data_IF_659288188178
#
_entry.id   IF_659288188178
#
_cell.length_a   1.000
_cell.length_b   1.000
_cell.length_c   1.000
_cell.angle_alpha   90.00
_cell.angle_beta   90.00
_cell.angle_gamma   90.00
#
_symmetry.space_group_name_H-M   'P 1'
#
loop_
_entity.id
_entity.type
_entity.pdbx_description
1 polymer ?
#
# COMPACT_ATOMS: atom_id res chain seq x y z
N UNK A 1 -16.99 -6.93 -5.34
CA UNK A 1 -15.86 -5.65 -5.28
C UNK A 1 -16.38 -4.85 -4.02
N UNK A 2 -15.19 -4.74 -3.14
CA UNK A 2 -15.39 -3.57 -2.54
C UNK A 2 -15.90 -1.96 -2.41
N UNK A 3 -16.55 -1.33 -2.10
CA UNK A 3 -16.95 0.35 -2.39
C UNK A 3 -15.79 0.56 -1.82
N UNK A 4 -16.06 2.08 -2.35
CA UNK A 4 -14.85 3.32 -1.52
C UNK A 4 -15.56 2.91 -0.05
N UNK A 5 -16.69 3.24 0.67
CA UNK A 5 -17.33 3.40 1.53
C UNK A 5 -16.41 2.12 2.56
N UNK A 6 -17.00 0.57 2.13
CA UNK A 6 -16.30 -0.36 2.83
C UNK A 6 -14.43 -0.68 3.34
N UNK A 7 -13.87 0.06 2.39
CA UNK A 7 -12.48 0.64 2.10
C UNK A 7 -12.07 1.52 3.42
N UNK A 8 -12.99 2.52 3.06
CA UNK A 8 -12.99 3.07 4.09
C UNK A 8 -13.01 3.43 5.09
N UNK A 9 -14.21 2.01 5.73
CA UNK A 9 -14.68 1.71 7.37
C UNK A 9 -13.44 0.50 7.89
N UNK A 10 -12.70 -0.19 6.81
CA UNK A 10 -12.18 -1.27 7.21
C UNK A 10 -10.71 -0.23 7.86
N UNK A 11 -10.13 0.68 6.83
CA UNK A 11 -8.93 1.48 6.74
C UNK A 11 -9.14 2.09 8.81
N UNK A 12 -10.43 2.46 8.87
CA UNK A 12 -10.90 2.76 9.91
C UNK A 12 -11.03 2.43 11.30
N UNK A 13 -11.30 1.36 11.42
CA UNK A 13 -11.46 0.18 12.26
C UNK A 13 -10.04 -0.52 12.71
N UNK A 14 -9.35 -0.63 11.32
CA UNK A 14 -7.95 -1.29 11.46
C UNK A 14 -7.00 0.17 12.48
N UNK A 15 -7.02 1.21 12.53
CA UNK A 15 -6.82 2.62 12.86
C UNK A 15 -6.77 2.64 14.06
N UNK A 16 -8.11 2.15 14.51
CA UNK A 16 -8.62 2.28 15.85
C UNK A 16 -7.58 1.04 16.68
N UNK A 17 -7.73 -0.42 16.08
CA UNK A 17 -7.01 -1.65 16.77
C UNK A 17 -5.73 -1.23 16.64
N UNK A 18 -4.80 -0.72 15.86
CA UNK A 18 -3.41 0.06 16.32
C UNK A 18 -3.35 0.95 17.40
N UNK A 19 -4.44 1.74 17.72
CA UNK A 19 -4.65 3.32 18.60
C UNK A 19 -4.35 2.37 20.00
N UNK A 20 -5.57 1.79 20.07
CA UNK A 20 -5.74 0.70 21.33
C UNK A 20 -4.66 0.09 21.67
N UNK A 21 -3.83 -0.84 20.62
CA UNK A 21 -3.18 -1.50 21.13
C UNK A 21 -1.46 -0.87 21.40
N UNK A 22 -1.28 0.47 21.14
CA UNK A 22 0.01 0.93 20.95
C UNK A 22 0.57 0.84 20.26
N UNK A 23 0.13 0.66 18.62
CA UNK A 23 0.78 -0.17 17.78
C UNK A 23 1.50 -1.32 18.02
N UNK A 24 0.82 -2.06 18.33
CA UNK A 24 1.38 -3.53 18.72
C UNK A 24 0.63 -4.85 17.93
N UNK A 25 -0.73 -4.19 18.03
CA UNK A 25 -1.19 -5.11 17.17
C UNK A 25 -1.89 -4.40 16.01
N UNK A 26 -2.49 -5.68 14.74
CA UNK A 26 -2.44 -4.81 13.26
C UNK A 26 -1.27 -4.48 12.64
N UNK A 27 -0.48 -5.05 13.36
CA UNK A 27 0.63 -4.70 12.29
C UNK A 27 1.50 -5.74 11.52
N UNK A 28 0.33 -6.72 11.35
CA UNK A 28 0.38 -8.08 10.41
C UNK A 28 -0.71 -8.35 10.33
N UNK A 29 -1.29 -8.50 9.02
CA UNK A 29 -2.46 -8.81 7.87
C UNK A 29 -2.18 -9.98 7.54
N UNK A 30 -2.72 -11.03 7.27
CA UNK A 30 -2.80 -12.17 6.05
C UNK A 30 -0.96 -12.75 6.22
N UNK A 31 -0.35 -12.49 7.22
CA UNK A 31 1.08 -12.81 6.99
C UNK A 31 2.32 -11.77 6.39
N UNK A 32 1.36 -10.83 6.44
CA UNK A 32 2.08 -9.94 5.90
C UNK A 32 2.32 -8.31 6.61
N UNK A 33 3.37 -7.54 6.88
CA UNK A 33 3.43 -6.39 7.58
C UNK A 33 2.27 -5.36 7.16
N UNK A 34 1.51 -4.59 7.94
CA UNK A 34 0.77 -3.55 7.82
C UNK A 34 2.01 -2.46 7.14
N UNK A 35 1.30 -1.24 6.60
CA UNK A 35 2.06 -0.53 6.04
C UNK A 35 1.05 0.72 6.35
N UNK A 36 1.41 2.12 7.04
CA UNK A 36 0.37 3.03 7.48
C UNK A 36 1.19 3.98 6.47
N UNK A 37 0.67 4.54 5.27
CA UNK A 37 1.08 5.12 4.54
C UNK A 37 0.54 6.43 4.70
N UNK A 38 1.26 7.71 4.89
CA UNK A 38 0.69 8.65 4.48
C UNK A 38 1.13 9.55 3.37
N UNK A 39 0.09 9.81 2.06
CA UNK A 39 0.16 10.86 0.98
C UNK A 39 -0.41 12.05 1.28
N UNK A 40 0.35 13.20 0.18
CA UNK A 40 -0.43 14.55 0.58
C UNK A 40 -1.36 14.50 -1.00
N UNK A 41 -2.49 15.35 -0.36
CA UNK A 41 -3.71 14.98 -1.51
C UNK A 41 -3.75 15.99 -2.62
N UNK A 42 -3.64 14.71 -3.94
CA UNK A 42 -3.24 15.55 -5.18
C UNK A 42 -4.14 17.02 -5.54
N UNK A 43 -5.52 16.80 -4.13
CA UNK A 43 -6.41 18.30 -4.85
C UNK A 43 -6.27 19.55 -3.58
N UNK A 44 -6.35 18.66 -2.44
CA UNK A 44 -6.62 19.31 -0.99
C UNK A 44 -5.26 19.86 -0.57
N UNK A 45 -3.89 19.26 -1.00
CA UNK A 45 -2.85 19.53 -0.31
C UNK A 45 -3.27 19.26 1.01
N UNK A 46 -3.36 18.38 1.66
CA UNK A 46 -3.67 18.05 2.98
C UNK A 46 -3.03 16.45 3.56
N UNK A 47 -2.46 15.65 4.19
CA UNK A 47 -2.30 14.57 4.48
C UNK A 47 -3.24 13.68 4.50
N UNK A 48 -3.03 12.47 3.88
CA UNK A 48 -4.55 11.56 3.79
C UNK A 48 -3.49 9.91 3.92
N UNK A 49 -3.66 9.21 5.12
CA UNK A 49 -3.02 8.25 5.09
C UNK A 49 -4.38 6.92 4.94
N UNK A 50 -3.49 6.05 4.92
CA UNK A 50 -3.96 4.71 4.33
C UNK A 50 -2.82 3.19 4.59
N UNK A 51 -4.34 2.41 5.17
CA UNK A 51 -3.57 1.08 5.94
C UNK A 51 -3.53 0.12 5.10
N UNK A 52 -2.04 0.06 4.69
CA UNK A 52 -2.05 -1.24 3.31
C UNK A 52 -1.04 -2.16 4.23
N UNK A 53 -1.39 -3.59 3.57
CA UNK A 53 0.13 -4.43 3.32
C UNK A 53 0.70 -4.56 1.94
N UNK A 54 1.49 -5.00 2.69
CA UNK A 54 3.04 -4.77 1.86
C UNK A 54 3.10 -6.57 1.84
N UNK A 55 2.99 -7.45 0.49
CA UNK A 55 3.35 -8.43 0.35
C UNK A 55 5.56 -8.38 0.20
N UNK A 56 5.55 -8.23 -0.24
CA UNK A 56 7.06 -8.08 -1.03
C UNK A 56 8.07 -6.70 0.12
N UNK A 57 9.57 -7.09 0.88
CA UNK A 57 10.04 -6.76 1.15
C UNK A 57 11.66 -6.92 0.63
N UNK A 58 12.39 -5.64 0.33
CA UNK A 58 13.94 -5.71 0.25
C UNK A 58 14.75 -4.48 0.88
N UNK A 59 14.97 -5.17 2.07
CA UNK A 59 15.84 -4.41 2.64
C UNK A 59 14.80 -3.67 3.52
N UNK A 60 14.55 -1.85 3.71
CA UNK A 60 14.37 -1.05 3.89
C UNK A 60 12.73 -1.24 3.54
N UNK A 61 13.35 -1.33 2.16
CA UNK A 61 11.99 -0.60 1.02
C UNK A 61 10.32 -1.92 1.07
N UNK A 62 9.62 -1.58 0.86
CA UNK A 62 8.10 -2.06 0.99
C UNK A 62 7.31 -2.42 -0.31
N UNK A 63 7.34 -2.86 -0.99
CA UNK A 63 6.47 -2.77 -2.32
C UNK A 63 4.88 -2.91 -1.96
N UNK A 64 4.10 -2.42 -2.23
CA UNK A 64 2.72 -2.62 -2.33
C UNK A 64 1.53 -2.33 -3.49
N UNK A 65 0.54 -2.77 -3.16
CA UNK A 65 0.02 -3.29 -4.34
C UNK A 65 -1.07 -2.44 -4.29
N UNK A 66 -1.37 -1.32 -5.96
CA UNK A 66 -2.57 -0.28 -5.72
C UNK A 66 -3.68 -1.18 -6.30
N UNK A 67 -4.34 -2.27 -5.88
CA UNK A 67 -5.26 -3.20 -6.54
C UNK A 67 -6.19 -2.72 -6.17
N UNK A 68 -6.59 -2.13 -5.04
CA UNK A 68 -8.15 -1.39 -4.56
C UNK A 68 -9.24 -3.04 -4.60
N UNK A 69 -8.90 -3.77 -4.53
CA UNK A 69 -9.71 -4.83 -4.80
C UNK A 69 -10.20 -5.86 -6.13
N UNK A 70 -9.24 -5.12 -7.08
CA UNK A 70 -9.05 -5.14 -8.28
C UNK A 70 -10.54 -4.83 -9.25
N UNK A 71 -10.72 -3.67 -8.50
CA UNK A 71 -11.65 -2.32 -9.07
C UNK A 71 -10.96 -1.84 -10.59
N UNK A 72 -11.83 -1.16 -11.15
CA UNK A 72 -11.13 -0.58 -12.79
C UNK A 72 -10.65 0.62 -12.66
N UNK A 73 -10.51 1.35 -11.29
CA UNK A 73 -9.76 2.35 -11.14
C UNK A 73 -8.93 2.50 -9.96
N UNK A 74 -7.78 3.34 -10.05
CA UNK A 74 -6.68 3.38 -9.38
C UNK A 74 -6.92 3.26 -7.92
N UNK A 75 -6.41 3.51 -6.80
CA UNK A 75 -7.07 4.02 -5.36
C UNK A 75 -6.13 5.23 -5.42
N UNK A 76 -6.60 5.90 -4.00
CA UNK A 76 -6.68 7.92 -4.37
C UNK A 76 -5.34 7.62 -3.54
N UNK A 77 -4.42 7.16 -3.19
CA UNK A 77 -3.67 7.28 -2.47
C UNK A 77 -2.54 6.51 -3.27
N UNK A 78 -2.56 6.01 -4.47
CA UNK A 78 -1.86 5.80 -5.57
C UNK A 78 -1.84 6.89 -6.58
N UNK A 79 -3.50 8.02 -6.50
CA UNK A 79 -2.77 8.91 -7.35
C UNK A 79 -2.08 10.25 -6.86
N UNK A 80 -2.43 10.13 -5.51
CA UNK A 80 -1.66 11.09 -4.39
C UNK A 80 -0.22 11.23 -4.89
N UNK A 81 0.49 9.63 -4.41
CA UNK A 81 2.11 10.00 -4.83
C UNK A 81 2.63 9.71 -5.79
N UNK A 82 1.69 9.40 -6.98
CA UNK A 82 1.89 9.69 -8.58
C UNK A 82 2.17 11.40 -8.55
N UNK A 83 0.94 11.95 -8.14
CA UNK A 83 1.98 13.14 -8.03
C UNK A 83 2.49 14.18 -7.30
N UNK A 84 2.89 13.52 -5.91
CA UNK A 84 4.28 14.11 -5.12
C UNK A 84 4.40 12.54 -4.56
N UNK A 85 5.82 12.28 -4.98
CA UNK A 85 6.29 11.07 -4.96
C UNK A 85 7.28 10.98 -3.03
N UNK A 86 7.20 11.82 -2.35
CA UNK A 86 7.38 11.75 -1.31
C UNK A 86 6.27 11.41 -0.60
N UNK A 87 6.40 10.57 0.06
CA UNK A 87 5.20 9.79 1.53
C UNK A 87 6.15 9.51 2.30
N UNK A 88 5.17 9.61 3.90
CA UNK A 88 5.55 8.60 5.25
C UNK A 88 4.98 7.71 5.25
N UNK A 89 5.70 6.92 5.98
CA UNK A 89 5.81 5.57 5.99
C UNK A 89 5.73 5.23 7.55
N UNK A 90 5.11 4.06 8.25
CA UNK A 90 5.24 3.55 10.05
C UNK A 90 4.80 2.21 9.41
N UNK A 91 5.28 1.47 9.93
CA UNK A 91 5.44 0.26 10.19
C UNK A 91 6.00 -0.23 11.30
N UNK A 92 5.14 -1.35 12.10
CA UNK A 92 5.40 -1.41 13.08
C UNK A 92 5.37 -0.43 14.01
N UNK A 93 6.54 -0.89 15.54
CA UNK A 93 6.38 0.09 16.44
C UNK A 93 8.02 1.49 16.26
N UNK A 94 8.32 1.32 14.99
CA UNK A 94 9.24 2.03 14.33
C UNK A 94 8.83 3.10 14.14
N UNK A 95 9.09 4.78 14.23
CA UNK A 95 8.84 5.82 14.15
C UNK A 95 8.73 6.21 12.29
N UNK A 96 7.73 6.47 12.06
CA UNK A 96 7.41 7.45 11.01
C UNK A 96 8.31 7.79 10.28
N UNK A 97 8.59 7.53 8.60
CA UNK A 97 9.79 7.77 8.13
C UNK A 97 9.34 8.37 6.76
N UNK A 98 9.92 9.32 6.26
CA UNK A 98 10.20 10.08 5.04
C UNK A 98 10.40 8.97 3.89
N UNK A 99 9.89 8.55 2.69
CA UNK A 99 10.03 7.98 1.67
C UNK A 99 9.93 8.57 0.32
N UNK A 100 10.54 7.54 -0.55
CA UNK A 100 10.10 7.81 -2.10
C UNK A 100 9.62 6.90 -2.83
N UNK A 101 7.97 6.98 -3.24
CA UNK A 101 7.33 6.38 -3.84
C UNK A 101 7.97 5.77 -5.45
N UNK A 102 8.24 4.89 -5.90
CA UNK A 102 8.46 5.18 -7.80
C UNK A 102 7.62 4.01 -8.13
N UNK A 103 7.15 3.74 -9.44
CA UNK A 103 6.53 2.40 -9.72
C UNK A 103 7.33 2.02 -10.66
N UNK A 104 6.98 0.26 -9.99
CA UNK A 104 8.03 -0.56 -10.62
C UNK A 104 7.68 -0.34 -12.14
N UNK A 105 8.67 -0.89 -13.23
CA UNK A 105 8.35 -0.84 -14.54
C UNK A 105 9.01 -2.47 -14.97
N UNK A 106 8.91 -2.54 -16.48
CA UNK A 106 9.65 -3.89 -16.87
C UNK A 106 10.17 -4.87 -15.86
N UNK A 107 11.31 -5.39 -16.27
CA UNK A 107 11.53 -6.36 -15.57
C UNK A 107 11.41 -6.31 -14.24
N UNK A 108 11.73 -5.35 -13.76
CA UNK A 108 11.77 -5.36 -12.42
C UNK A 108 10.23 -5.52 -11.35
N UNK A 109 9.39 -4.74 -12.39
CA UNK A 109 7.78 -5.32 -12.19
C UNK A 109 7.95 -6.89 -12.21
N UNK A 110 8.16 -7.33 -13.31
CA UNK A 110 7.72 -9.05 -13.56
C UNK A 110 7.99 -9.55 -12.63
N UNK A 111 9.33 -9.17 -11.99
CA UNK A 111 9.99 -10.13 -10.82
C UNK A 111 9.39 -10.25 -9.57
N UNK A 112 9.04 -8.50 -9.45
CA UNK A 112 8.18 -8.56 -7.93
C UNK A 112 6.47 -9.55 -8.40
N UNK A 113 6.04 -8.88 -9.80
CA UNK A 113 5.03 -9.62 -9.82
C UNK A 113 4.83 -11.63 -9.61
N UNK A 114 5.80 -11.81 -10.00
CA UNK A 114 6.54 -13.36 -9.79
C UNK A 114 6.15 -13.58 -8.17
N UNK A 115 7.25 -13.11 -7.64
CA UNK A 115 7.21 -12.85 -6.23
C UNK A 115 5.90 -13.02 -5.33
N UNK A 116 5.08 -11.93 -5.86
CA UNK A 116 3.75 -11.55 -5.15
C UNK A 116 2.84 -12.94 -5.59
N UNK A 117 2.76 -13.43 -6.60
CA UNK A 117 2.10 -14.49 -6.90
C UNK A 117 2.69 -15.64 -6.16
N UNK A 118 3.90 -16.59 -6.30
CA UNK A 118 4.16 -17.34 -5.25
C UNK A 118 3.85 -16.76 -3.73
N UNK A 119 3.49 -15.80 -3.17
CA UNK A 119 3.69 -15.38 -1.82
C UNK A 119 2.17 -15.39 -1.19
N UNK A 120 1.19 -14.91 -2.12
CA UNK A 120 -0.03 -14.35 -1.98
C UNK A 120 -0.52 -14.75 -3.23
N UNK A 121 -1.12 -15.49 -3.96
CA UNK A 121 -1.79 -15.29 -5.03
C UNK A 121 -3.26 -14.69 -5.38
N UNK A 122 -3.83 -14.75 -4.37
CA UNK A 122 -5.20 -13.81 -4.09
C UNK A 122 -4.90 -12.42 -5.05
N UNK A 123 -3.60 -11.60 -5.22
CA UNK A 123 -3.38 -10.62 -6.01
C UNK A 123 -3.53 -10.88 -7.30
N UNK A 124 -3.13 -11.82 -7.82
CA UNK A 124 -3.29 -12.34 -9.12
C UNK A 124 -5.24 -12.54 -9.68
N UNK A 125 -5.95 -12.99 -8.01
CA UNK A 125 -7.77 -12.89 -8.63
C UNK A 125 -7.99 -11.39 -8.57
N UNK A 126 -7.41 -10.15 -8.18
CA UNK A 126 -7.85 -9.10 -8.56
C UNK A 126 -7.10 -8.37 -9.63
N UNK A 127 -6.50 -8.55 -10.40
CA UNK A 127 -6.01 -8.26 -11.43
C UNK A 127 -6.56 -9.00 -12.43
N UNK A 128 -7.28 -10.03 -12.77
CA UNK A 128 -8.63 -10.86 -13.10
C UNK A 128 -9.66 -10.17 -13.41
N UNK A 129 -10.06 -9.23 -12.70
CA UNK A 129 -11.38 -8.76 -12.33
C UNK A 129 -11.11 -7.25 -13.34
N UNK A 130 -10.14 -6.85 -14.06
CA UNK A 130 -9.88 -5.43 -14.07
C UNK A 130 -8.98 -5.92 -15.72
N UNK A 131 -9.02 -4.69 -16.52
CA UNK A 131 -8.36 -4.77 -17.96
C UNK A 131 -6.89 -3.78 -17.49
N UNK A 132 -7.44 -2.95 -16.41
CA UNK A 132 -6.23 -2.21 -15.77
C UNK A 132 -5.01 -3.03 -15.66
N UNK A 133 -3.91 -2.57 -15.89
CA UNK A 133 -2.58 -3.28 -15.24
C UNK A 133 -2.18 -2.80 -13.59
N UNK A 134 -2.43 -3.39 -12.88
CA UNK A 134 -2.51 -3.00 -11.71
C UNK A 134 -1.05 -2.56 -10.71
N UNK A 135 -0.98 -1.46 -10.61
CA UNK A 135 0.17 -0.78 -10.47
C UNK A 135 1.16 -1.37 -8.90
N UNK A 136 2.46 -1.67 -9.20
CA UNK A 136 3.17 -2.01 -8.13
C UNK A 136 3.84 -1.31 -7.82
N UNK A 137 3.98 -0.49 -6.11
CA UNK A 137 4.96 0.98 -5.91
C UNK A 137 5.99 0.16 -4.59
N UNK A 138 7.07 1.08 -4.95
CA UNK A 138 7.88 0.61 -4.25
C UNK A 138 8.46 1.85 -3.19
N UNK A 139 8.20 1.80 -2.41
CA UNK A 139 8.32 2.64 -1.21
C UNK A 139 10.18 2.45 -0.43
N UNK A 140 10.99 3.19 -0.99
CA UNK A 140 12.33 3.36 -0.48
C UNK A 140 12.52 4.28 0.63
N UNK A 141 13.48 4.25 1.53
CA UNK A 141 13.94 5.20 2.43
C UNK A 141 14.66 6.57 1.83
N UNK A 142 14.32 7.93 2.14
CA UNK A 142 15.32 8.75 1.28
C UNK A 142 16.21 8.72 2.18
N UNK A 143 17.53 8.43 1.49
CA UNK A 143 19.05 8.98 2.53
C UNK A 143 19.19 10.17 3.05
#
# INVERSE_FOLDING_TARGET
MASDFQMKAMNKVHGATLKLSGGGLGWHMYGMPVVQLTTIGRKSGQPRTSLLTSPVQNGNAFVIVASRGGDDINPAWFLNLKANPEVTVKSGRKPAVKMRARIAEGDERDELWKRIMDYKPHYGGYQKKTDRVIPLVILEPIA
#
